data_IF_237180209141
#
_entry.id   IF_237180209141
#
_cell.length_a   1.000
_cell.length_b   1.000
_cell.length_c   1.000
_cell.angle_alpha   90.00
_cell.angle_beta   90.00
_cell.angle_gamma   90.00
#
_symmetry.space_group_name_H-M   'P 1'
#
loop_
_entity.id
_entity.type
_entity.pdbx_description
1 polymer ?
#
# COMPACT_ATOMS: atom_id res chain seq x y z
N UNK A 1 21.60 15.41 -28.45
CA UNK A 1 22.08 14.37 -27.83
C UNK A 1 22.98 14.90 -26.61
N UNK A 2 21.89 15.14 -25.34
CA UNK A 2 21.93 15.92 -23.93
C UNK A 2 21.65 14.98 -23.20
N UNK A 3 22.43 14.76 -22.01
CA UNK A 3 22.22 13.11 -21.10
C UNK A 3 21.80 14.10 -19.58
N UNK A 4 20.53 15.04 -19.64
CA UNK A 4 19.61 15.92 -18.69
C UNK A 4 18.59 15.24 -18.43
N UNK A 5 17.97 14.32 -17.30
CA UNK A 5 17.79 15.03 -15.86
C UNK A 5 16.73 14.64 -15.50
N UNK A 6 15.86 13.60 -15.12
CA UNK A 6 14.82 13.40 -14.64
C UNK A 6 14.85 12.20 -13.64
N UNK A 7 13.82 12.37 -12.88
CA UNK A 7 14.02 11.64 -11.00
C UNK A 7 13.55 9.99 -11.59
N UNK A 8 13.32 8.93 -11.14
CA UNK A 8 12.69 7.71 -11.28
C UNK A 8 11.15 7.87 -11.98
N UNK A 9 10.79 8.87 -12.04
CA UNK A 9 9.11 8.71 -12.56
C UNK A 9 9.63 9.28 -14.12
N UNK A 10 10.01 9.75 -14.13
CA UNK A 10 10.59 10.23 -15.96
C UNK A 10 11.25 9.55 -16.55
N UNK A 11 11.61 8.35 -15.82
CA UNK A 11 12.99 7.44 -16.27
C UNK A 11 11.93 6.29 -16.75
N UNK A 12 10.59 6.07 -15.85
CA UNK A 12 9.66 5.61 -16.18
C UNK A 12 8.62 5.97 -16.73
N UNK A 13 8.47 7.06 -17.83
CA UNK A 13 7.83 7.44 -18.67
C UNK A 13 6.63 8.06 -17.47
N UNK A 14 6.30 8.95 -16.31
CA UNK A 14 5.41 8.79 -15.08
C UNK A 14 5.92 9.98 -14.60
N UNK A 15 4.67 10.69 -14.49
CA UNK A 15 4.60 11.79 -14.00
C UNK A 15 5.14 11.67 -11.86
N UNK A 16 5.46 12.58 -10.99
CA UNK A 16 5.73 12.67 -9.92
C UNK A 16 4.43 12.43 -9.43
N UNK A 17 4.79 11.21 -8.12
CA UNK A 17 3.17 11.37 -7.68
C UNK A 17 2.91 12.12 -6.60
N UNK A 18 4.04 12.80 -5.89
CA UNK A 18 3.85 13.57 -4.79
C UNK A 18 4.05 15.34 -5.02
N UNK A 19 2.78 15.94 -4.22
CA UNK A 19 3.85 17.50 -3.92
C UNK A 19 4.50 17.78 -2.98
N UNK A 20 5.22 18.53 -3.12
CA UNK A 20 6.12 19.12 -1.70
C UNK A 20 5.57 18.47 -0.07
N UNK A 21 4.49 18.32 0.06
CA UNK A 21 4.20 18.28 1.08
C UNK A 21 3.84 16.52 1.35
N UNK A 22 4.31 15.71 0.49
CA UNK A 22 4.37 14.09 0.63
C UNK A 22 2.79 13.63 0.29
N UNK A 23 2.01 14.92 -0.35
CA UNK A 23 0.55 14.47 -0.69
C UNK A 23 0.40 13.66 -2.10
N UNK A 24 -0.15 12.40 -2.52
CA UNK A 24 -0.73 12.17 -3.93
C UNK A 24 -1.27 13.54 -4.49
N UNK A 25 -0.73 13.17 -5.99
CA UNK A 25 -1.31 14.30 -6.68
C UNK A 25 -1.78 13.48 -8.37
N UNK A 26 -1.49 12.04 -8.46
CA UNK A 26 -1.75 11.58 -9.51
C UNK A 26 -3.56 10.42 -9.31
N UNK A 27 -4.08 10.31 -10.55
CA UNK A 27 -5.35 9.50 -10.32
C UNK A 27 -5.04 7.89 -10.08
N UNK A 28 -6.08 7.61 -9.59
CA UNK A 28 -6.43 6.31 -8.96
C UNK A 28 -5.77 5.18 -10.81
N UNK A 29 -5.80 4.30 -10.45
CA UNK A 29 -4.48 3.29 -11.66
C UNK A 29 -3.44 3.90 -12.07
N UNK A 30 -3.14 4.92 -11.81
CA UNK A 30 -2.15 5.14 -12.37
C UNK A 30 -0.66 5.21 -11.08
N UNK A 31 0.25 4.26 -11.67
CA UNK A 31 1.59 3.74 -10.90
C UNK A 31 2.78 4.90 -10.16
N UNK A 32 2.70 4.48 -8.88
CA UNK A 32 4.33 5.58 -7.81
C UNK A 32 5.40 4.86 -8.10
N UNK A 33 6.40 5.55 -9.16
CA UNK A 33 7.85 5.33 -8.48
C UNK A 33 8.33 6.18 -7.91
N UNK A 34 8.67 5.55 -6.71
CA UNK A 34 9.99 5.85 -5.76
C UNK A 34 11.10 6.10 -6.10
N UNK A 35 12.06 6.93 -5.55
CA UNK A 35 13.47 6.82 -5.71
C UNK A 35 14.12 5.62 -4.63
N UNK A 36 14.83 4.93 -5.21
CA UNK A 36 15.13 3.54 -5.03
C UNK A 36 16.67 3.63 -4.46
N UNK A 37 17.34 2.25 -3.60
CA UNK A 37 18.89 2.62 -3.37
C UNK A 37 19.87 2.67 -4.23
N UNK A 38 19.59 2.44 -5.10
CA UNK A 38 20.21 2.65 -6.82
C UNK A 38 20.35 4.50 -7.25
N UNK A 39 19.75 5.21 -6.46
CA UNK A 39 19.90 6.77 -6.84
C UNK A 39 20.46 7.43 -5.71
N UNK A 40 20.90 8.45 -6.15
CA UNK A 40 22.05 9.33 -5.22
C UNK A 40 21.45 10.19 -4.89
N UNK A 41 20.15 10.76 -3.96
CA UNK A 41 18.69 11.19 -3.16
C UNK A 41 19.10 10.58 -1.88
N UNK A 42 18.88 11.16 -0.89
CA UNK A 42 19.24 10.39 0.46
C UNK A 42 17.61 10.09 1.16
N UNK A 43 17.62 10.12 2.29
CA UNK A 43 16.42 9.96 3.10
C UNK A 43 15.02 10.36 2.60
N UNK A 44 15.96 12.03 3.02
CA UNK A 44 15.21 13.39 2.89
C UNK A 44 14.17 13.52 1.84
N UNK A 45 14.76 12.76 0.37
CA UNK A 45 14.00 12.95 -0.77
C UNK A 45 12.44 13.27 -1.15
N UNK A 46 11.71 13.86 -1.76
CA UNK A 46 10.45 14.23 -1.56
C UNK A 46 9.78 13.04 -2.80
N UNK A 47 10.66 11.88 -2.93
CA UNK A 47 10.03 10.84 -3.79
C UNK A 47 10.07 9.61 -3.40
N UNK A 48 10.47 9.82 -1.47
CA UNK A 48 10.21 8.24 -0.75
C UNK A 48 9.68 8.68 0.32
N UNK A 49 8.31 8.37 -0.29
CA UNK A 49 7.12 8.64 0.92
C UNK A 49 6.41 7.30 1.06
N UNK A 50 6.28 6.69 0.81
CA UNK A 50 5.78 4.78 1.00
C UNK A 50 6.85 4.03 2.01
N UNK A 51 8.04 3.82 1.53
CA UNK A 51 9.87 3.77 1.75
C UNK A 51 9.98 4.31 3.18
N UNK A 52 9.16 5.36 3.99
CA UNK A 52 9.17 5.87 5.45
C UNK A 52 8.73 5.31 6.36
N UNK A 53 7.58 4.57 6.00
CA UNK A 53 6.68 3.61 6.90
C UNK A 53 5.32 4.76 7.07
N UNK A 54 4.99 4.05 7.86
CA UNK A 54 3.53 4.79 8.57
C UNK A 54 4.08 5.83 9.65
N UNK A 55 3.56 7.17 9.28
CA UNK A 55 3.90 8.05 9.96
C UNK A 55 2.75 8.98 10.94
N UNK A 56 1.88 7.77 11.50
CA UNK A 56 0.84 8.38 12.23
C UNK A 56 0.80 7.30 13.38
N UNK A 57 0.37 8.04 14.68
CA UNK A 57 -0.60 6.82 15.75
C UNK A 57 -1.07 6.29 15.48
N UNK A 58 -1.79 4.85 14.99
CA UNK A 58 -2.73 3.79 14.62
C UNK A 58 -3.20 3.50 16.22
N UNK A 59 -4.62 3.11 16.17
CA UNK A 59 -4.91 2.14 17.46
C UNK A 59 -6.06 1.50 16.34
N UNK A 60 -5.55 0.14 16.97
CA UNK A 60 -6.36 -1.46 16.95
C UNK A 60 -7.33 -1.24 18.27
N UNK A 61 -8.58 -1.01 17.78
CA UNK A 61 -10.30 -0.58 18.32
C UNK A 61 -10.86 -1.95 18.02
N UNK A 62 -11.71 -1.95 18.90
CA UNK A 62 -13.20 -3.23 18.99
C UNK A 62 -14.38 -2.19 18.71
N UNK A 63 -15.13 -2.67 17.63
CA UNK A 63 -16.00 -1.51 17.03
C UNK A 63 -17.34 -1.98 17.76
N UNK A 64 -18.28 -0.83 17.80
CA UNK A 64 -19.50 -0.84 18.77
C UNK A 64 -20.58 -1.85 18.26
N UNK A 65 -20.78 -2.12 16.97
CA UNK A 65 -21.78 -2.48 16.00
C UNK A 65 -21.44 -3.85 15.32
N UNK A 66 -20.70 -4.79 15.73
CA UNK A 66 -20.46 -5.90 15.88
C UNK A 66 -19.36 -6.83 14.41
N UNK A 67 -18.78 -5.75 13.99
CA UNK A 67 -17.56 -5.61 12.99
C UNK A 67 -16.43 -6.14 13.13
N UNK A 68 -16.39 -6.81 14.58
CA UNK A 68 -15.27 -6.57 15.01
C UNK A 68 -13.76 -5.79 15.61
N UNK A 69 -12.55 -6.31 15.02
CA UNK A 69 -11.60 -4.81 15.31
C UNK A 69 -11.58 -4.23 13.98
N UNK A 70 -10.90 -3.12 14.28
CA UNK A 70 -11.01 -1.80 13.90
C UNK A 70 -9.68 -0.89 13.85
N UNK A 71 -9.08 -0.20 12.67
CA UNK A 71 -8.15 0.90 12.97
C UNK A 71 -8.52 2.02 13.25
N UNK A 72 -8.24 2.86 13.88
CA UNK A 72 -8.50 4.51 13.60
C UNK A 72 -7.23 5.11 13.71
N UNK A 73 -7.11 6.66 13.39
CA UNK A 73 -5.75 7.45 13.48
C UNK A 73 -6.09 8.11 14.80
N UNK A 74 -5.22 8.67 15.77
CA UNK A 74 -5.32 9.53 16.85
C UNK A 74 -4.81 10.95 16.52
N UNK A 75 -4.98 11.06 15.25
CA UNK A 75 -4.28 12.16 14.49
C UNK A 75 -5.00 12.36 13.35
N UNK A 76 -5.16 13.90 13.46
CA UNK A 76 -5.89 14.11 11.25
C UNK A 76 -4.87 13.79 10.64
N UNK A 77 -5.09 13.13 9.85
CA UNK A 77 -4.26 13.05 8.23
C UNK A 77 -5.34 13.48 7.32
N UNK A 78 -4.17 14.32 6.80
CA UNK A 78 -4.14 15.13 5.36
C UNK A 78 -5.00 14.86 4.31
N UNK A 79 -6.12 14.99 2.99
CA UNK A 79 -6.25 14.03 2.28
C UNK A 79 -4.76 13.61 1.24
N UNK A 80 -5.10 12.78 0.68
CA UNK A 80 -4.10 12.24 -0.38
C UNK A 80 -2.75 11.82 0.64
N UNK A 81 -2.37 12.03 1.66
CA UNK A 81 -1.54 11.21 2.77
C UNK A 81 -1.24 9.58 2.69
N UNK A 82 -0.45 9.15 2.12
CA UNK A 82 -0.05 8.10 2.86
C UNK A 82 0.14 7.80 4.13
N UNK A 83 -1.11 6.33 4.41
CA UNK A 83 -0.85 5.91 5.49
C UNK A 83 -0.52 4.52 5.96
N UNK A 84 -0.48 3.82 5.67
CA UNK A 84 0.28 2.29 5.20
C UNK A 84 0.28 1.66 4.41
N UNK A 85 1.17 0.94 3.87
CA UNK A 85 0.61 -0.60 2.95
C UNK A 85 -0.02 -1.98 3.39
N UNK A 86 -0.46 -2.67 2.13
CA UNK A 86 -1.04 -3.51 2.85
C UNK A 86 0.06 -4.88 2.34
N UNK A 87 0.31 -5.83 3.20
CA UNK A 87 1.19 -7.01 3.38
C UNK A 87 0.90 -8.20 3.94
N UNK A 88 1.32 -9.37 3.41
CA UNK A 88 1.13 -10.14 3.51
C UNK A 88 2.16 -11.30 2.91
N UNK A 89 1.57 -12.75 3.31
CA UNK A 89 2.39 -13.63 2.16
C UNK A 89 2.06 -13.46 0.72
N UNK A 90 3.31 -13.62 0.24
CA UNK A 90 3.05 -13.65 -1.26
C UNK A 90 2.50 -14.92 -1.63
N UNK A 91 1.39 -15.41 -2.72
CA UNK A 91 1.16 -16.78 -3.11
C UNK A 91 0.88 -16.56 -4.33
N UNK A 92 0.53 -17.47 -5.30
CA UNK A 92 0.37 -17.60 -6.46
C UNK A 92 -1.01 -17.60 -6.48
N UNK A 93 -2.07 -17.04 -7.11
CA UNK A 93 -3.64 -17.05 -7.29
C UNK A 93 -4.17 -18.28 -7.61
N UNK A 94 -3.41 -19.46 -8.11
CA UNK A 94 -4.06 -20.67 -7.53
C UNK A 94 -3.90 -20.86 -6.50
N UNK A 95 -3.10 -20.91 -5.32
CA UNK A 95 -2.57 -21.02 -4.24
C UNK A 95 -3.97 -20.09 -3.28
N UNK A 96 -4.12 -19.31 -3.50
CA UNK A 96 -5.35 -18.03 -3.11
C UNK A 96 -6.73 -18.69 -3.54
N UNK A 97 -6.61 -18.98 -4.33
CA UNK A 97 -7.88 -19.31 -4.72
C UNK A 97 -8.16 -20.65 -3.90
N UNK A 98 -7.23 -22.16 -3.64
CA UNK A 98 -7.35 -23.03 -2.82
C UNK A 98 -7.36 -22.91 -1.27
N UNK A 99 -7.12 -21.37 -0.58
CA UNK A 99 -7.40 -21.08 0.34
C UNK A 99 -8.61 -20.07 0.63
N UNK A 100 -8.77 -19.70 -0.41
CA UNK A 100 -9.96 -18.49 -0.42
C UNK A 100 -11.60 -19.42 -0.10
N UNK A 101 -11.63 -20.22 -0.87
CA UNK A 101 -12.61 -21.26 -0.15
C UNK A 101 -12.54 -22.31 1.05
N UNK A 102 -11.23 -22.01 1.92
CA UNK A 102 -11.86 -21.85 3.49
C UNK A 102 -12.44 -20.57 3.77
N UNK A 103 -11.70 -20.21 3.63
CA UNK A 103 -11.62 -18.59 4.17
C UNK A 103 -13.14 -18.04 3.86
N UNK A 104 -13.76 -17.99 3.15
CA UNK A 104 -15.13 -17.83 2.12
C UNK A 104 -16.08 -18.55 3.47
N UNK A 105 -16.08 -19.61 3.89
CA UNK A 105 -16.46 -20.65 4.94
C UNK A 105 -16.77 -19.95 6.01
N UNK A 106 -15.18 -19.29 6.43
CA UNK A 106 -15.08 -18.14 7.98
C UNK A 106 -15.54 -16.86 7.55
N UNK A 107 -16.35 -16.22 6.54
CA UNK A 107 -16.15 -14.75 6.33
C UNK A 107 -14.68 -14.07 6.54
N UNK A 108 -13.71 -14.54 6.34
CA UNK A 108 -12.85 -14.15 6.17
C UNK A 108 -11.94 -13.36 5.04
N UNK A 109 -11.76 -11.92 4.60
CA UNK A 109 -11.67 -11.51 3.86
C UNK A 109 -10.12 -10.44 3.46
N UNK A 110 -9.20 -11.68 3.41
CA UNK A 110 -7.84 -11.08 3.75
C UNK A 110 -6.36 -11.42 2.48
N UNK A 111 -7.46 -11.73 1.16
CA UNK A 111 -6.66 -12.34 0.01
C UNK A 111 -6.89 -10.77 -0.94
N UNK A 112 -5.42 -10.06 -1.45
CA UNK A 112 -5.60 -8.95 -1.81
C UNK A 112 -4.71 -9.30 -3.58
N UNK A 113 -5.66 -9.66 -4.52
CA UNK A 113 -5.14 -9.48 -5.62
C UNK A 113 -3.73 -8.35 -6.05
N UNK A 114 -2.41 -8.83 -6.83
CA UNK A 114 -1.58 -8.00 -7.21
C UNK A 114 -1.64 -7.89 -8.84
N UNK A 115 -2.98 -7.77 -9.64
CA UNK A 115 -3.52 -7.53 -10.91
C UNK A 115 -3.10 -6.67 -11.41
N UNK A 116 -2.37 -5.45 -11.21
CA UNK A 116 -1.91 -4.30 -11.70
C UNK A 116 -1.16 -4.45 -13.18
N UNK A 117 -0.40 -5.42 -13.48
CA UNK A 117 0.20 -5.40 -14.69
C UNK A 117 -0.21 -7.26 -14.78
N UNK A 118 -0.08 -8.34 -14.27
CA UNK A 118 -0.07 -9.73 -14.84
C UNK A 118 -0.94 -10.36 -13.17
N UNK A 119 -2.12 -11.20 -13.28
CA UNK A 119 -2.53 -11.93 -12.65
C UNK A 119 -2.36 -12.99 -12.38
N UNK A 120 -0.96 -12.90 -11.09
CA UNK A 120 -0.07 -14.14 -11.29
C UNK A 120 -0.07 -14.06 -9.02
N UNK A 121 -0.15 -13.29 -8.56
CA UNK A 121 0.20 -13.17 -7.50
C UNK A 121 -0.76 -12.78 -6.70
N UNK A 122 -1.22 -12.92 -5.19
CA UNK A 122 -2.17 -12.62 -4.73
C UNK A 122 -1.08 -12.33 -2.99
N UNK A 123 -1.54 -11.37 -2.34
CA UNK A 123 -1.38 -11.34 -1.02
C UNK A 123 -2.13 -11.40 0.23
N UNK A 124 -1.94 -12.72 0.83
CA UNK A 124 -2.48 -13.05 1.71
C UNK A 124 -2.22 -12.73 3.49
N UNK A 125 -2.92 -12.08 3.93
CA UNK A 125 -2.76 -11.15 4.87
C UNK A 125 -3.27 -12.07 6.44
N UNK A 126 -3.97 -13.37 6.04
CA UNK A 126 -4.87 -13.91 7.23
C UNK A 126 -3.61 -14.52 8.34
N UNK A 127 -2.27 -14.73 7.87
CA UNK A 127 -1.46 -15.10 8.88
C UNK A 127 -0.47 -14.44 9.35
N UNK A 128 0.48 -13.62 8.28
CA UNK A 128 1.27 -12.96 8.86
C UNK A 128 0.65 -11.64 7.70
N UNK A 129 0.76 -10.38 8.46
CA UNK A 129 0.57 -9.17 8.17
C UNK A 129 1.14 -7.96 8.89
N UNK A 130 0.50 -6.74 8.83
CA UNK A 130 0.49 -5.26 9.14
C UNK A 130 -0.46 -5.11 10.14
N UNK A 131 -0.69 -4.05 10.62
CA UNK A 131 -1.80 -3.23 11.18
C UNK A 131 -3.44 -2.89 10.12
N UNK A 132 -3.00 -3.00 8.64
CA UNK A 132 -3.67 -3.39 7.64
C UNK A 132 -4.90 -4.45 7.56
N UNK A 133 -4.25 -5.46 8.37
CA UNK A 133 -5.18 -6.28 8.68
C UNK A 133 -6.67 -6.10 8.77
N UNK A 134 -6.01 -5.22 10.06
CA UNK A 134 -7.30 -4.60 11.03
C UNK A 134 -8.06 -3.81 10.09
N UNK A 135 -7.95 -3.10 9.21
CA UNK A 135 -8.91 -2.63 8.13
C UNK A 135 -10.52 -2.49 7.68
N UNK A 136 -11.33 -2.23 8.19
CA UNK A 136 -12.99 -2.83 7.86
C UNK A 136 -13.06 -2.10 6.51
N UNK A 137 -13.76 -3.04 5.97
CA UNK A 137 -14.48 -2.56 4.81
C UNK A 137 -15.60 -1.46 5.30
N UNK A 138 -15.75 -0.63 4.26
CA UNK A 138 -17.09 0.16 4.71
C UNK A 138 -17.60 1.04 3.44
#
# INVERSE_FOLDING_TARGET
ATLAGGCCPGASHNRFAYNEAGQVRIRAGLPIYECNSRCRCGADCPNRVVQRGIRYDLCIFRTGDGRGWGVRTLQRIRKNSFVMEYVGEIITSEEAERRGQVYDRQGATYLFDLDYVEDVYTVDAAHYGNISHFVNHS
#
